data_IF_631410385992
#
_entry.id   IF_631410385992
#
_cell.length_a   1.000
_cell.length_b   1.000
_cell.length_c   1.000
_cell.angle_alpha   90.00
_cell.angle_beta   90.00
_cell.angle_gamma   90.00
#
_symmetry.space_group_name_H-M   'P 1'
#
loop_
_entity.id
_entity.type
_entity.pdbx_description
1 polymer ?
#
# COMPACT_ATOMS: atom_id res chain seq x y z
N UNK A 1 -19.70 14.89 -22.54
CA UNK A 1 -20.51 14.79 -23.45
C UNK A 1 -22.29 15.72 -23.16
N UNK A 2 -22.30 15.77 -21.65
CA UNK A 2 -23.43 16.28 -20.74
C UNK A 2 -23.62 17.96 -21.39
N UNK A 3 -22.67 18.37 -21.78
CA UNK A 3 -22.59 19.83 -21.48
C UNK A 3 -23.61 20.53 -22.95
N UNK A 4 -23.92 19.23 -23.79
CA UNK A 4 -24.84 19.15 -24.85
C UNK A 4 -25.90 18.34 -25.55
N UNK A 5 -25.59 17.06 -24.69
CA UNK A 5 -26.67 16.54 -24.86
C UNK A 5 -27.88 16.60 -23.06
N UNK A 6 -27.49 16.96 -22.00
CA UNK A 6 -28.10 17.13 -20.69
C UNK A 6 -29.39 17.94 -20.79
N UNK A 7 -29.67 19.07 -21.59
CA UNK A 7 -30.50 19.32 -21.22
C UNK A 7 -31.30 20.48 -20.20
N UNK A 8 -30.05 21.32 -19.98
CA UNK A 8 -29.28 21.94 -19.57
C UNK A 8 -30.53 21.99 -17.63
N UNK A 9 -29.98 21.12 -17.06
CA UNK A 9 -30.49 21.07 -15.97
C UNK A 9 -29.65 22.11 -14.43
N UNK A 10 -28.54 21.76 -14.99
CA UNK A 10 -27.84 22.88 -14.00
C UNK A 10 -27.78 24.25 -14.30
N UNK A 11 -28.44 24.57 -14.93
CA UNK A 11 -28.89 26.47 -15.22
C UNK A 11 -28.05 27.45 -15.58
N UNK A 12 -27.55 27.99 -14.24
CA UNK A 12 -26.82 28.80 -14.16
C UNK A 12 -25.54 28.69 -13.28
N UNK A 13 -25.27 27.18 -12.97
CA UNK A 13 -23.80 26.57 -12.16
C UNK A 13 -23.01 26.10 -13.27
N UNK A 14 -22.35 26.82 -14.14
CA UNK A 14 -21.77 26.46 -15.51
C UNK A 14 -20.18 25.05 -15.12
N UNK A 15 -19.50 24.88 -13.84
CA UNK A 15 -19.12 24.22 -13.48
C UNK A 15 -20.08 22.75 -13.50
N UNK A 16 -21.52 22.77 -13.01
CA UNK A 16 -22.04 21.51 -13.25
C UNK A 16 -22.53 20.71 -14.57
N UNK A 17 -21.94 21.87 -15.80
CA UNK A 17 -22.65 21.25 -16.89
C UNK A 17 -21.70 19.97 -17.60
N UNK A 18 -20.33 20.04 -17.12
CA UNK A 18 -19.13 18.61 -17.66
C UNK A 18 -19.92 17.56 -16.82
N UNK A 19 -20.76 17.66 -15.75
CA UNK A 19 -21.14 16.35 -14.98
C UNK A 19 -22.59 15.78 -15.52
N UNK A 20 -22.95 14.89 -14.62
CA UNK A 20 -24.01 13.65 -15.12
C UNK A 20 -25.09 15.02 -14.41
N UNK A 21 -25.37 15.96 -13.15
CA UNK A 21 -25.77 17.13 -12.87
C UNK A 21 -26.48 17.31 -13.55
N UNK A 22 -26.14 17.87 -15.11
CA UNK A 22 -26.98 18.60 -16.08
C UNK A 22 -27.76 17.63 -16.93
N UNK A 23 -27.43 16.28 -16.51
CA UNK A 23 -28.81 15.66 -17.54
C UNK A 23 -30.06 15.57 -16.58
N UNK A 24 -31.10 15.83 -17.22
CA UNK A 24 -32.74 16.44 -17.10
C UNK A 24 -33.35 14.59 -16.79
N UNK A 25 -33.72 14.38 -15.91
CA UNK A 25 -34.38 12.74 -15.47
C UNK A 25 -35.04 12.40 -16.62
N UNK A 26 -34.96 11.01 -17.11
CA UNK A 26 -35.70 10.55 -18.14
C UNK A 26 -35.09 10.64 -19.38
N UNK A 27 -33.70 11.41 -19.28
CA UNK A 27 -32.88 11.61 -20.53
C UNK A 27 -32.04 9.94 -21.37
N UNK A 28 -32.18 9.97 -22.32
CA UNK A 28 -31.76 8.35 -22.79
C UNK A 28 -29.76 8.54 -23.03
N UNK A 29 -29.24 9.65 -22.33
CA UNK A 29 -28.37 9.70 -22.20
C UNK A 29 -27.99 8.82 -20.79
N UNK A 30 -28.74 8.23 -20.02
CA UNK A 30 -28.37 7.76 -18.78
C UNK A 30 -28.12 6.56 -19.54
N UNK A 31 -28.82 5.75 -20.30
CA UNK A 31 -28.86 4.46 -20.66
C UNK A 31 -27.66 4.07 -21.59
N UNK A 32 -27.11 5.25 -22.07
CA UNK A 32 -25.68 5.15 -22.83
C UNK A 32 -24.79 5.23 -22.24
N UNK A 33 -24.62 5.78 -20.49
CA UNK A 33 -23.54 6.51 -19.46
C UNK A 33 -23.31 5.09 -19.17
N UNK A 34 -24.42 4.14 -18.44
CA UNK A 34 -24.55 2.87 -18.36
C UNK A 34 -23.22 1.89 -18.55
N UNK A 35 -23.52 1.37 -20.37
CA UNK A 35 -22.59 0.68 -20.75
C UNK A 35 -21.27 1.55 -20.71
N UNK A 36 -21.26 2.67 -20.86
CA UNK A 36 -19.60 3.39 -20.81
C UNK A 36 -18.86 3.06 -19.93
N UNK A 37 -19.51 2.97 -18.23
CA UNK A 37 -19.37 2.84 -16.99
C UNK A 37 -18.54 1.65 -16.75
N UNK A 38 -19.73 0.58 -17.48
CA UNK A 38 -18.90 -0.91 -17.13
C UNK A 38 -18.18 -1.09 -18.17
N UNK A 39 -17.98 -0.62 -19.17
CA UNK A 39 -16.70 -0.92 -20.21
C UNK A 39 -15.39 -0.14 -19.79
N UNK A 40 -15.25 1.13 -18.98
CA UNK A 40 -14.29 1.68 -18.23
C UNK A 40 -13.70 0.74 -16.82
N UNK A 41 -14.73 0.00 -16.25
CA UNK A 41 -14.31 -0.44 -15.49
C UNK A 41 -13.93 -1.72 -15.92
N UNK A 42 -14.32 -2.28 -16.76
CA UNK A 42 -13.67 -3.70 -17.31
C UNK A 42 -12.56 -3.56 -17.79
N UNK A 43 -11.84 -2.42 -18.91
CA UNK A 43 -10.93 -2.03 -19.18
C UNK A 43 -9.82 -1.77 -18.23
N UNK A 44 -10.31 -0.72 -17.20
CA UNK A 44 -9.75 -0.55 -16.04
C UNK A 44 -8.90 -1.90 -15.47
N UNK A 45 -10.03 -3.01 -14.94
CA UNK A 45 -9.30 -3.88 -14.53
C UNK A 45 -8.52 -4.51 -15.51
N UNK A 46 -8.68 -4.54 -16.71
CA UNK A 46 -8.10 -5.80 -17.36
C UNK A 46 -6.74 -5.31 -17.33
N UNK A 47 -6.36 -3.81 -17.57
CA UNK A 47 -4.83 -3.46 -17.49
C UNK A 47 -4.24 -3.17 -16.51
N UNK A 48 -4.87 -3.44 -14.76
CA UNK A 48 -4.41 -3.27 -13.75
C UNK A 48 -3.91 -5.04 -13.76
N UNK A 49 -4.87 -5.84 -14.00
CA UNK A 49 -4.26 -7.55 -13.88
C UNK A 49 -3.68 -7.77 -14.37
N UNK A 50 -3.65 -7.30 -15.92
CA UNK A 50 -2.48 -7.59 -17.22
C UNK A 50 -1.20 -6.99 -16.65
N UNK A 51 -1.34 -5.85 -15.91
CA UNK A 51 -0.01 -5.02 -15.88
C UNK A 51 0.49 -5.88 -14.69
N UNK A 52 -0.45 -6.17 -13.79
CA UNK A 52 0.14 -7.03 -12.19
C UNK A 52 0.87 -8.31 -12.61
N UNK A 53 0.63 -8.98 -13.21
CA UNK A 53 1.27 -10.38 -13.80
C UNK A 53 1.97 -10.46 -14.83
N UNK A 54 1.82 -9.66 -15.58
CA UNK A 54 3.01 -9.81 -16.43
C UNK A 54 4.14 -8.77 -16.21
N UNK A 55 4.41 -8.00 -15.44
CA UNK A 55 4.72 -6.75 -15.29
C UNK A 55 5.83 -6.81 -13.69
N UNK A 56 4.84 -6.40 -12.99
CA UNK A 56 5.29 -6.36 -11.85
C UNK A 56 5.70 -7.43 -10.97
N UNK A 57 4.61 -8.46 -10.56
CA UNK A 57 4.88 -9.31 -10.28
C UNK A 57 6.37 -10.14 -10.42
N UNK A 58 6.52 -10.41 -11.55
CA UNK A 58 7.94 -11.06 -11.60
C UNK A 58 9.18 -9.26 -11.84
N UNK A 59 9.35 -8.51 -11.27
CA UNK A 59 10.21 -7.65 -11.11
C UNK A 59 9.85 -7.35 -9.80
N UNK A 60 8.75 -7.69 -9.31
CA UNK A 60 9.27 -7.38 -7.64
C UNK A 60 9.78 -8.80 -7.14
N UNK A 61 9.55 -10.44 -7.64
CA UNK A 61 10.10 -11.23 -7.23
C UNK A 61 11.86 -11.28 -8.04
N UNK A 62 12.22 -10.58 -8.84
CA UNK A 62 13.16 -10.29 -9.42
C UNK A 62 14.35 -9.45 -8.37
N UNK A 63 13.58 -8.40 -7.97
CA UNK A 63 14.25 -7.29 -6.58
C UNK A 63 14.07 -7.69 -5.73
N UNK A 64 13.37 -8.79 -5.01
CA UNK A 64 13.27 -9.40 -3.57
C UNK A 64 14.50 -10.79 -3.74
N UNK A 65 14.83 -11.27 -4.52
CA UNK A 65 15.70 -12.20 -5.19
C UNK A 65 17.21 -11.20 -5.40
N UNK A 66 17.06 -10.90 -5.49
CA UNK A 66 18.56 -9.63 -5.72
C UNK A 66 18.72 -8.78 -4.15
N UNK A 67 18.19 -8.49 -3.27
CA UNK A 67 18.01 -7.96 -1.53
C UNK A 67 19.31 -8.43 -1.54
N UNK A 68 20.05 -7.55 -0.85
CA UNK A 68 21.36 -8.18 0.34
C UNK A 68 20.97 -9.48 1.46
N UNK A 69 22.04 -10.29 1.73
CA UNK A 69 21.24 -11.25 2.68
C UNK A 69 20.96 -10.65 4.11
N UNK A 70 21.41 -9.15 4.33
CA UNK A 70 21.38 -8.96 5.48
C UNK A 70 19.71 -8.53 5.72
N UNK A 71 19.25 -7.99 5.12
CA UNK A 71 17.70 -7.62 4.76
C UNK A 71 16.96 -8.83 4.06
N UNK A 72 17.70 -9.73 3.89
CA UNK A 72 16.41 -11.37 3.35
C UNK A 72 16.46 -12.06 5.06
N UNK A 73 17.47 -11.93 6.16
CA UNK A 73 17.58 -12.82 7.22
C UNK A 73 17.31 -11.75 8.19
N UNK A 74 17.18 -10.73 8.35
CA UNK A 74 16.58 -9.97 9.75
C UNK A 74 15.67 -9.33 9.42
N UNK A 75 14.65 -9.66 10.76
CA UNK A 75 12.95 -9.58 10.99
C UNK A 75 12.92 -8.60 12.39
N UNK A 76 12.11 -7.56 12.08
CA UNK A 76 11.82 -6.50 13.05
C UNK A 76 10.39 -7.55 14.09
N UNK A 77 10.84 -7.35 15.42
CA UNK A 77 10.35 -7.95 16.65
C UNK A 77 9.38 -6.76 16.99
N UNK A 78 8.04 -6.71 17.28
CA UNK A 78 8.01 -5.59 18.24
C UNK A 78 6.36 -6.16 18.81
N UNK A 79 6.05 -5.04 19.64
CA UNK A 79 4.51 -5.85 20.71
C UNK A 79 5.32 -6.61 21.78
N UNK A 80 6.53 -6.74 22.17
CA UNK A 80 7.51 -7.43 23.07
C UNK A 80 6.90 -7.04 24.29
N UNK A 81 6.30 -8.20 25.32
CA UNK A 81 5.99 -7.70 26.78
C UNK A 81 7.04 -7.21 27.60
N UNK A 82 6.54 -6.71 28.28
CA UNK A 82 7.32 -5.74 29.42
C UNK A 82 8.34 -6.82 30.64
N UNK A 83 9.53 -6.70 30.34
CA UNK A 83 10.48 -7.49 31.13
C UNK A 83 11.11 -8.58 30.27
N UNK A 84 10.84 -8.98 29.57
CA UNK A 84 10.77 -9.88 28.52
C UNK A 84 11.94 -9.80 27.24
N UNK A 85 12.20 -8.37 26.89
CA UNK A 85 13.19 -7.88 25.93
C UNK A 85 14.63 -7.57 26.08
N UNK A 86 14.50 -9.44 26.33
CA UNK A 86 16.51 -9.92 26.68
C UNK A 86 16.74 -10.25 25.53
N UNK A 87 18.32 -10.45 25.44
CA UNK A 87 18.91 -11.00 24.34
C UNK A 87 18.46 -12.68 24.18
N UNK A 88 18.83 -13.02 25.11
CA UNK A 88 18.41 -13.81 25.68
C UNK A 88 17.27 -14.84 25.53
N UNK A 89 16.14 -14.06 25.90
CA UNK A 89 14.74 -14.58 25.89
C UNK A 89 14.46 -14.84 24.67
N UNK A 90 14.86 -13.81 23.28
CA UNK A 90 14.76 -13.78 22.32
C UNK A 90 15.55 -14.85 21.49
N UNK A 91 16.64 -15.28 21.64
CA UNK A 91 17.18 -16.36 21.14
C UNK A 91 16.25 -17.70 21.93
N UNK A 92 16.29 -18.06 22.52
CA UNK A 92 15.28 -19.11 23.41
C UNK A 92 13.83 -19.57 22.72
N UNK A 93 13.50 -17.98 22.37
CA UNK A 93 11.74 -18.24 21.73
C UNK A 93 12.35 -18.57 20.39
N UNK A 94 12.86 -18.06 19.83
CA UNK A 94 12.84 -18.35 18.16
C UNK A 94 12.94 -19.84 18.04
N UNK A 95 14.72 -20.32 18.76
CA UNK A 95 15.61 -21.27 18.81
C UNK A 95 14.89 -22.29 19.29
N UNK A 96 14.08 -22.50 20.35
CA UNK A 96 13.54 -23.44 21.26
C UNK A 96 12.09 -23.18 21.07
N UNK A 97 11.23 -22.58 21.37
CA UNK A 97 9.98 -22.29 21.14
C UNK A 97 9.31 -22.27 19.16
N UNK A 98 9.91 -21.40 18.92
CA UNK A 98 9.25 -21.59 17.61
C UNK A 98 10.00 -22.13 16.54
N UNK A 99 10.78 -22.30 15.98
CA UNK A 99 11.33 -23.57 15.74
C UNK A 99 12.03 -24.76 15.64
N UNK A 100 11.86 -24.91 17.33
CA UNK A 100 13.16 -26.44 17.97
C UNK A 100 13.95 -26.83 17.59
N UNK A 101 14.86 -25.72 17.18
CA UNK A 101 16.71 -26.07 16.55
C UNK A 101 17.22 -24.39 16.33
N UNK A 102 17.94 -24.14 16.52
CA UNK A 102 19.34 -23.52 16.51
C UNK A 102 18.79 -22.79 15.08
N UNK A 103 18.47 -21.38 14.98
CA UNK A 103 18.48 -20.61 13.70
C UNK A 103 18.79 -18.55 14.10
N UNK A 104 18.50 -18.31 15.42
CA UNK A 104 18.97 -17.52 15.32
C UNK A 104 20.71 -17.20 15.32
N UNK A 105 21.48 -15.78 14.42
CA UNK A 105 22.27 -15.47 14.34
C UNK A 105 22.84 -14.66 15.47
N UNK A 106 21.95 -13.50 15.88
CA UNK A 106 22.17 -12.39 16.13
C UNK A 106 21.07 -11.52 16.58
N UNK A 107 20.84 -10.81 18.15
CA UNK A 107 19.47 -10.05 18.44
C UNK A 107 20.21 -8.80 18.84
N UNK A 108 19.79 -7.65 18.11
CA UNK A 108 19.55 -6.48 18.58
C UNK A 108 18.51 -5.73 18.83
N UNK A 109 18.61 -5.14 20.12
CA UNK A 109 17.73 -4.10 21.12
C UNK A 109 17.68 -3.06 20.68
N UNK A 110 16.40 -2.58 20.28
CA UNK A 110 16.25 -1.05 19.20
C UNK A 110 16.36 -0.61 21.39
N UNK A 111 17.22 0.73 21.14
CA UNK A 111 16.77 1.92 22.62
C UNK A 111 16.73 2.59 22.37
N UNK A 112 16.00 3.82 22.97
CA UNK A 112 15.51 5.06 23.12
C UNK A 112 17.16 5.81 22.97
N UNK A 113 16.93 6.56 21.76
CA UNK A 113 17.84 7.47 21.66
C UNK A 113 17.71 8.79 21.61
N UNK A 114 16.37 8.84 22.37
CA UNK A 114 15.46 10.80 22.11
C UNK A 114 16.34 11.75 22.83
N UNK A 115 17.30 10.92 24.28
CA UNK A 115 18.38 12.14 24.93
C UNK A 115 19.44 12.54 24.57
N UNK A 116 19.91 11.19 23.74
CA UNK A 116 21.60 11.05 23.12
C UNK A 116 21.59 12.17 21.55
N UNK A 117 20.35 12.45 20.82
CA UNK A 117 20.07 12.84 19.77
C UNK A 117 20.83 14.75 19.79
N UNK A 118 20.62 15.25 21.08
CA UNK A 118 21.10 16.72 21.21
C UNK A 118 22.36 16.53 21.70
N UNK A 119 22.92 15.78 22.34
CA UNK A 119 24.28 15.39 22.97
C UNK A 119 25.16 15.49 21.83
N UNK A 120 24.99 14.19 20.71
CA UNK A 120 25.24 14.18 19.11
C UNK A 120 25.41 15.71 18.63
N UNK A 121 24.76 16.35 18.43
CA UNK A 121 24.30 17.51 17.77
C UNK A 121 24.73 18.58 18.19
N UNK A 122 25.44 18.18 20.05
CA UNK A 122 26.40 19.58 20.03
C UNK A 122 28.02 19.11 20.11
N UNK A 123 28.15 17.95 19.44
CA UNK A 123 29.83 17.60 19.81
C UNK A 123 30.47 17.88 17.83
N UNK A 124 29.31 17.88 16.66
CA UNK A 124 29.80 17.92 15.50
C UNK A 124 29.73 19.39 15.16
#
# INVERSE_FOLDING_TARGET
>A
MDCFLGGNAAGQDHLSWLGMANVVHGSWVCWVHVPAVFWTIGVTQFFIFRTMDNTFMPRRKAWLMRLPRLRATTVLVESIPEGKNTVEGMESYFDDFVFGRKVVREVHMVKDTSDLLPLVRERE
#
